data_IF_544762215496
#
_entry.id   IF_544762215496
#
_cell.length_a   1.000
_cell.length_b   1.000
_cell.length_c   1.000
_cell.angle_alpha   90.00
_cell.angle_beta   90.00
_cell.angle_gamma   90.00
#
_symmetry.space_group_name_H-M   'P 1'
#
loop_
_entity.id
_entity.type
_entity.pdbx_description
1 polymer ?
#
# COMPACT_ATOMS: atom_id res chain seq x y z
N UNK A 1 -9.30 -5.68 3.47
CA UNK A 1 -9.27 -6.58 1.58
C UNK A 1 -10.60 -6.90 1.32
N UNK A 2 -10.64 -5.89 -0.21
CA UNK A 2 -11.93 -6.23 -1.20
C UNK A 2 -11.63 -7.49 -1.14
N UNK A 3 -12.87 -8.41 -1.24
CA UNK A 3 -13.46 -9.22 -1.45
C UNK A 3 -13.85 -9.55 -2.79
N UNK A 4 -13.43 -9.11 -4.08
CA UNK A 4 -13.88 -8.64 -5.40
C UNK A 4 -12.58 -9.45 -6.48
N UNK A 5 -13.05 -10.72 -6.71
CA UNK A 5 -12.87 -10.88 -7.69
C UNK A 5 -13.17 -10.57 -9.21
N UNK A 6 -11.98 -10.44 -10.44
CA UNK A 6 -11.96 -10.11 -11.58
C UNK A 6 -14.05 -10.74 -11.77
N UNK A 7 -14.34 -10.12 -12.96
CA UNK A 7 -15.32 -10.66 -13.59
C UNK A 7 -15.29 -11.88 -14.76
N UNK A 8 -14.08 -11.64 -14.83
CA UNK A 8 -13.81 -12.60 -15.87
C UNK A 8 -13.54 -13.96 -14.97
N UNK A 9 -12.80 -13.69 -13.86
CA UNK A 9 -12.38 -14.84 -12.78
C UNK A 9 -13.41 -15.19 -11.86
N UNK A 10 -14.24 -14.03 -11.73
CA UNK A 10 -15.98 -15.14 -11.19
C UNK A 10 -16.14 -16.06 -12.34
N UNK A 11 -16.59 -15.51 -14.13
CA UNK A 11 -17.30 -17.01 -14.25
C UNK A 11 -16.56 -17.96 -14.76
N UNK A 12 -15.11 -17.74 -14.91
CA UNK A 12 -14.16 -18.93 -14.87
C UNK A 12 -14.51 -19.95 -13.56
N UNK A 13 -14.17 -19.20 -12.56
CA UNK A 13 -14.91 -19.73 -11.25
C UNK A 13 -15.94 -20.96 -11.49
N UNK A 14 -16.76 -20.10 -11.60
CA UNK A 14 -18.46 -21.06 -12.33
C UNK A 14 -18.30 -22.04 -13.57
N UNK A 15 -17.39 -22.13 -13.48
CA UNK A 15 -17.31 -23.01 -15.37
C UNK A 15 -16.87 -24.34 -14.25
N UNK A 16 -17.58 -25.71 -14.67
CA UNK A 16 -17.23 -27.45 -13.95
C UNK A 16 -16.36 -27.16 -14.36
N UNK A 17 -15.24 -27.08 -15.57
CA UNK A 17 -13.75 -27.64 -15.68
C UNK A 17 -13.40 -25.93 -16.07
N UNK A 18 -12.32 -25.66 -15.85
CA UNK A 18 -11.33 -24.45 -16.33
C UNK A 18 -9.90 -24.84 -16.58
N UNK A 19 -10.17 -24.75 -18.04
CA UNK A 19 -8.13 -25.09 -18.23
C UNK A 19 -7.23 -24.47 -18.42
N UNK A 20 -7.59 -23.02 -17.41
CA UNK A 20 -7.25 -21.67 -17.17
C UNK A 20 -6.03 -21.72 -15.94
N UNK A 21 -4.90 -21.66 -16.13
CA UNK A 21 -4.35 -21.47 -14.82
C UNK A 21 -4.14 -20.16 -14.31
N UNK A 22 -3.76 -19.91 -12.93
CA UNK A 22 -3.43 -18.48 -12.63
C UNK A 22 -2.26 -18.47 -12.57
N UNK A 23 -1.35 -17.69 -13.10
CA UNK A 23 0.38 -17.23 -12.90
C UNK A 23 0.63 -16.39 -12.01
N UNK A 24 1.14 -16.88 -11.01
CA UNK A 24 1.75 -16.13 -9.64
C UNK A 24 3.28 -15.41 -10.53
N UNK A 25 3.16 -14.20 -10.60
CA UNK A 25 3.70 -12.93 -10.99
C UNK A 25 4.38 -12.58 -9.48
N UNK A 26 6.33 -12.09 -9.82
CA UNK A 26 6.96 -11.64 -8.88
C UNK A 26 7.76 -10.17 -9.28
N UNK A 27 7.34 -9.11 -8.93
CA UNK A 27 8.11 -8.32 -9.05
C UNK A 27 9.38 -7.66 -7.57
N UNK A 28 10.65 -7.36 -8.08
CA UNK A 28 11.79 -7.54 -7.05
C UNK A 28 12.13 -6.31 -7.41
N UNK A 29 12.08 -5.01 -6.59
CA UNK A 29 12.73 -3.50 -6.27
C UNK A 29 14.04 -3.72 -5.84
N UNK A 30 15.04 -4.00 -6.70
CA UNK A 30 16.65 -3.57 -5.82
C UNK A 30 16.48 -2.42 -5.56
N UNK A 31 16.48 -1.68 -4.29
CA UNK A 31 16.26 -0.71 -3.61
C UNK A 31 18.25 -0.65 -3.33
N UNK A 32 18.75 0.76 -3.89
CA UNK A 32 20.43 0.93 -3.17
C UNK A 32 20.36 1.20 -1.72
N UNK A 33 20.80 0.69 -1.23
CA UNK A 33 21.02 0.84 0.58
C UNK A 33 21.68 2.63 0.90
N UNK A 34 22.83 3.33 -0.42
CA UNK A 34 22.94 4.41 -0.31
C UNK A 34 22.03 5.63 -0.07
N UNK A 35 21.07 5.54 -1.34
CA UNK A 35 20.48 6.04 -2.00
C UNK A 35 18.57 5.93 -1.08
N UNK A 36 18.55 5.28 -0.84
CA UNK A 36 17.07 4.70 -0.84
C UNK A 36 16.22 4.69 -2.35
N UNK A 37 17.11 4.30 -3.10
CA UNK A 37 16.16 4.62 -4.48
C UNK A 37 16.07 3.03 -5.43
N UNK A 38 15.53 3.19 -5.86
CA UNK A 38 15.07 1.83 -6.68
C UNK A 38 15.96 1.79 -8.01
N UNK A 39 17.03 0.93 -7.71
CA UNK A 39 17.83 0.77 -9.25
C UNK A 39 17.73 0.07 -10.62
N UNK A 40 16.87 -1.51 -9.88
CA UNK A 40 16.08 -2.16 -10.83
C UNK A 40 15.15 -2.70 -10.41
N UNK A 41 14.33 -3.38 -11.26
CA UNK A 41 13.29 -4.36 -10.95
C UNK A 41 13.40 -5.89 -11.92
N UNK A 42 13.31 -6.29 -11.12
CA UNK A 42 13.41 -8.09 -11.55
C UNK A 42 11.93 -8.64 -11.87
N UNK A 43 11.60 -8.51 -13.47
CA UNK A 43 9.82 -9.45 -13.48
C UNK A 43 10.22 -10.47 -13.63
N UNK A 44 9.37 -11.35 -12.68
CA UNK A 44 9.68 -13.06 -12.52
C UNK A 44 8.32 -13.17 -12.94
N UNK A 45 8.26 -14.96 -13.17
CA UNK A 45 6.80 -15.59 -13.43
C UNK A 45 7.03 -16.83 -12.86
N UNK A 46 6.15 -17.58 -12.33
CA UNK A 46 6.25 -18.99 -12.24
C UNK A 46 5.41 -19.43 -13.33
N UNK A 47 6.39 -19.61 -14.24
CA UNK A 47 5.90 -20.26 -15.79
C UNK A 47 6.70 -20.38 -16.35
N UNK A 48 6.70 -21.76 -17.38
CA UNK A 48 7.39 -22.33 -18.46
C UNK A 48 7.24 -21.05 -19.59
N UNK A 49 7.13 -20.28 -19.66
CA UNK A 49 7.07 -19.50 -20.98
C UNK A 49 6.99 -18.17 -20.28
N UNK A 50 7.96 -16.97 -21.25
CA UNK A 50 7.54 -15.85 -20.92
C UNK A 50 6.37 -15.02 -21.23
N UNK A 51 5.95 -14.29 -20.38
CA UNK A 51 4.45 -13.73 -20.43
C UNK A 51 4.66 -12.29 -20.35
N UNK A 52 4.07 -11.15 -21.46
CA UNK A 52 3.34 -10.11 -21.45
C UNK A 52 2.25 -9.61 -20.17
N UNK A 53 2.93 -8.60 -19.43
CA UNK A 53 1.57 -8.33 -18.70
C UNK A 53 1.53 -6.93 -18.35
N UNK A 54 0.42 -6.20 -18.92
CA UNK A 54 0.62 -4.61 -18.74
C UNK A 54 2.20 -4.04 -19.95
N UNK A 55 2.53 -4.48 -20.62
CA UNK A 55 3.43 -3.96 -21.38
C UNK A 55 5.08 -3.99 -21.10
N UNK A 56 5.27 -5.23 -19.80
CA UNK A 56 6.05 -5.86 -19.18
C UNK A 56 6.26 -6.99 -19.42
N UNK A 57 7.60 -7.61 -19.72
CA UNK A 57 7.93 -9.13 -20.28
C UNK A 57 8.43 -9.67 -18.76
N UNK A 58 7.76 -10.64 -18.38
CA UNK A 58 8.23 -11.66 -17.25
C UNK A 58 8.76 -12.47 -17.96
N UNK A 59 10.01 -12.83 -17.38
CA UNK A 59 11.09 -13.81 -17.29
C UNK A 59 10.60 -15.06 -16.24
N UNK A 60 10.64 -16.57 -17.13
CA UNK A 60 10.19 -17.78 -16.43
C UNK A 60 11.16 -17.80 -15.82
N UNK A 61 10.69 -18.19 -13.85
CA UNK A 61 11.42 -18.41 -12.65
C UNK A 61 10.46 -19.82 -12.11
N UNK A 62 11.44 -20.46 -11.73
CA UNK A 62 10.80 -21.42 -10.65
C UNK A 62 11.12 -20.50 -8.94
N UNK A 63 9.81 -20.44 -8.57
CA UNK A 63 9.63 -19.97 -7.03
C UNK A 63 8.79 -20.41 -5.92
N UNK A 64 9.05 -20.82 -5.16
CA UNK A 64 7.68 -20.99 -3.95
C UNK A 64 7.37 -20.05 -2.84
N UNK A 65 6.14 -19.92 -2.60
CA UNK A 65 5.76 -18.95 -1.43
C UNK A 65 5.61 -19.91 -0.73
N UNK A 66 6.08 -19.83 0.79
CA UNK A 66 5.04 -20.86 2.13
C UNK A 66 5.07 -19.44 2.74
N UNK A 67 4.05 -20.12 4.05
CA UNK A 67 3.73 -19.26 4.93
C UNK A 67 3.81 -20.39 6.21
N UNK A 68 4.64 -19.90 7.27
CA UNK A 68 4.94 -20.68 8.54
C UNK A 68 4.41 -20.01 9.62
N UNK A 69 3.15 -20.49 10.26
CA UNK A 69 2.22 -20.27 11.11
C UNK A 69 2.69 -21.27 12.35
N UNK A 70 3.01 -19.99 13.68
CA UNK A 70 3.61 -21.14 14.85
C UNK A 70 2.42 -20.90 15.48
N UNK A 71 1.74 -20.97 16.64
CA UNK A 71 1.51 -20.67 17.88
C UNK A 71 1.97 -19.68 18.90
N UNK A 72 1.98 -18.51 18.57
CA UNK A 72 2.43 -17.35 19.45
C UNK A 72 4.00 -16.64 18.86
N UNK A 73 3.89 -17.40 17.56
CA UNK A 73 5.12 -16.34 16.99
C UNK A 73 4.37 -15.65 15.50
N UNK A 74 5.04 -14.53 15.00
CA UNK A 74 4.89 -13.66 14.48
C UNK A 74 4.74 -14.38 13.09
N UNK A 75 4.06 -14.14 12.13
CA UNK A 75 3.35 -15.55 11.25
C UNK A 75 4.62 -14.63 9.92
N UNK A 76 5.40 -15.66 9.50
CA UNK A 76 6.80 -15.16 8.33
C UNK A 76 6.21 -16.00 7.45
N UNK A 77 6.45 -15.20 6.01
CA UNK A 77 6.43 -15.91 4.93
C UNK A 77 7.78 -15.85 4.08
N UNK A 78 7.91 -16.93 3.50
CA UNK A 78 9.40 -17.17 3.18
C UNK A 78 9.49 -17.68 1.41
N UNK A 79 10.04 -16.78 1.15
CA UNK A 79 10.16 -16.96 -0.80
C UNK A 79 11.48 -17.51 -0.73
N UNK A 80 11.02 -18.84 -1.65
CA UNK A 80 12.52 -19.33 -2.26
C UNK A 80 12.74 -19.23 -3.84
N UNK A 81 13.47 -18.67 -4.19
CA UNK A 81 13.93 -18.51 -5.77
C UNK A 81 14.89 -19.47 -6.08
N UNK A 82 14.72 -20.33 -7.36
CA UNK A 82 15.63 -20.93 -8.13
C UNK A 82 16.37 -20.27 -8.93
N UNK A 83 17.85 -19.67 -8.17
CA UNK A 83 18.11 -18.79 -9.56
C UNK A 83 19.62 -19.34 -9.85
N UNK A 84 19.15 -20.52 -11.15
CA UNK A 84 20.45 -20.68 -11.81
C UNK A 84 21.20 -19.88 -12.51
N UNK A 85 20.71 -18.79 -12.75
CA UNK A 85 21.53 -17.83 -13.99
C UNK A 85 22.49 -16.85 -12.79
N UNK A 86 21.99 -16.70 -11.51
CA UNK A 86 22.83 -16.03 -10.02
C UNK A 86 22.84 -14.47 -10.63
N UNK A 87 21.61 -14.19 -11.52
CA UNK A 87 21.36 -12.77 -11.80
C UNK A 87 20.88 -12.04 -10.31
N UNK A 88 20.43 -12.54 -9.98
CA UNK A 88 18.97 -12.53 -8.26
C UNK A 88 20.48 -12.51 -7.18
N UNK A 89 21.48 -13.64 -7.41
CA UNK A 89 22.60 -13.47 -6.32
C UNK A 89 23.51 -12.23 -6.34
N UNK A 90 23.73 -12.20 -8.06
CA UNK A 90 24.83 -11.04 -7.97
C UNK A 90 24.20 -9.98 -7.34
N UNK A 91 22.69 -9.13 -7.52
CA UNK A 91 22.16 -7.94 -7.58
C UNK A 91 22.07 -7.71 -5.46
N UNK A 92 21.82 -9.26 -4.72
CA UNK A 92 21.88 -9.65 -3.72
C UNK A 92 23.25 -8.78 -2.96
N UNK A 93 24.39 -9.51 -3.84
CA UNK A 93 25.54 -9.40 -3.22
C UNK A 93 25.77 -7.83 -3.28
N UNK A 94 25.48 -6.76 -4.55
CA UNK A 94 26.22 -6.15 -5.02
C UNK A 94 25.41 -4.82 -3.42
N UNK A 95 23.82 -5.02 -3.37
CA UNK A 95 23.20 -4.67 -2.87
C UNK A 95 22.70 -5.10 -0.83
N UNK A 96 23.69 -4.77 -0.50
CA UNK A 96 23.97 -5.51 0.92
C UNK A 96 22.86 -6.80 1.30
N UNK A 97 23.38 -7.81 0.49
CA UNK A 97 22.68 -8.87 0.95
C UNK A 97 20.95 -9.24 0.37
N UNK A 98 20.39 -8.01 -0.17
CA UNK A 98 18.77 -8.11 -0.67
C UNK A 98 17.97 -7.35 0.70
N UNK A 99 18.19 -6.76 1.44
CA UNK A 99 17.72 -7.04 2.46
C UNK A 99 16.78 -5.79 2.77
N UNK A 100 15.44 -4.84 2.60
CA UNK A 100 15.08 -3.85 2.45
C UNK A 100 14.33 -3.75 0.73
N UNK A 101 14.66 -4.60 0.15
CA UNK A 101 14.15 -4.77 -1.44
C UNK A 101 12.41 -5.07 -1.39
N UNK A 102 11.39 -4.16 -1.75
CA UNK A 102 10.74 -3.95 -2.13
C UNK A 102 10.26 -5.16 -2.85
N UNK A 103 9.39 -6.07 -2.55
CA UNK A 103 8.51 -7.35 -2.97
C UNK A 103 7.06 -7.64 -3.56
N UNK A 104 6.29 -7.16 -5.03
CA UNK A 104 5.35 -6.96 -5.04
C UNK A 104 4.88 -8.68 -6.00
N UNK A 105 3.75 -9.07 -4.94
CA UNK A 105 3.70 -10.51 -5.65
C UNK A 105 2.08 -10.11 -6.22
N UNK A 106 2.05 -10.31 -7.50
CA UNK A 106 0.49 -10.37 -8.36
C UNK A 106 0.33 -11.98 -8.98
N UNK A 107 -1.27 -12.37 -8.66
CA UNK A 107 -1.60 -13.06 -9.12
C UNK A 107 -2.62 -13.02 -10.16
N UNK A 108 -2.02 -13.31 -11.32
CA UNK A 108 -3.17 -12.89 -12.72
C UNK A 108 -3.79 -14.30 -13.24
N UNK A 109 -4.99 -14.21 -14.23
CA UNK A 109 -5.46 -15.10 -14.57
C UNK A 109 -4.91 -15.28 -15.95
N UNK A 110 -4.06 -16.62 -16.78
CA UNK A 110 -3.53 -16.55 -17.96
C UNK A 110 -4.56 -16.45 -18.90
N UNK A 111 -5.85 -16.64 -19.17
CA UNK A 111 -7.07 -15.90 -20.15
C UNK A 111 -6.87 -14.42 -20.06
N UNK A 112 -6.62 -13.75 -19.20
CA UNK A 112 -7.09 -12.44 -19.16
C UNK A 112 -5.74 -11.23 -18.85
N UNK A 113 -4.96 -11.83 -19.16
CA UNK A 113 -3.62 -10.59 -19.36
C UNK A 113 -3.74 -8.97 -19.26
N UNK A 114 -4.82 -8.58 -20.31
CA UNK A 114 -5.66 -7.63 -20.21
C UNK A 114 -6.35 -6.74 -19.12
N UNK A 115 -6.38 -7.61 -18.28
CA UNK A 115 -7.19 -7.49 -17.15
C UNK A 115 -6.48 -6.71 -15.83
N UNK A 116 -7.31 -5.98 -14.90
CA UNK A 116 -7.00 -5.97 -13.61
C UNK A 116 -6.60 -7.50 -12.78
N UNK A 117 -4.83 -7.29 -12.26
CA UNK A 117 -4.45 -8.66 -11.82
C UNK A 117 -5.93 -8.65 -10.24
N UNK A 118 -5.42 -10.29 -10.12
CA UNK A 118 -6.94 -10.77 -9.08
C UNK A 118 -6.13 -10.76 -7.40
N UNK A 119 -4.99 -10.49 -7.46
CA UNK A 119 -4.50 -10.55 -6.01
C UNK A 119 -3.38 -9.51 -6.70
N UNK A 120 -2.85 -8.33 -5.71
CA UNK A 120 -2.08 -7.70 -6.07
C UNK A 120 -1.22 -7.31 -3.67
N UNK A 121 -0.36 -8.31 -3.58
CA UNK A 121 0.55 -7.84 -2.34
C UNK A 121 2.16 -7.40 -2.34
N UNK A 122 1.95 -6.63 -1.11
CA UNK A 122 3.38 -5.93 -1.29
C UNK A 122 4.08 -6.08 0.21
N UNK A 123 5.26 -6.59 0.06
CA UNK A 123 5.94 -7.01 1.02
C UNK A 123 7.49 -6.46 1.21
N UNK A 124 8.33 -6.39 2.36
CA UNK A 124 9.35 -5.97 1.82
C UNK A 124 10.44 -7.00 2.53
N UNK A 125 11.30 -7.33 2.31
CA UNK A 125 12.37 -8.42 2.12
C UNK A 125 12.97 -7.90 3.92
N UNK A 126 12.93 -8.80 4.89
CA UNK A 126 13.34 -8.40 6.20
C UNK A 126 14.46 -9.62 6.50
N UNK A 127 14.26 -10.70 6.10
CA UNK A 127 15.63 -11.64 5.76
C UNK A 127 16.16 -11.96 4.36
N UNK A 128 17.51 -12.39 4.48
CA UNK A 128 17.49 -12.78 2.71
C UNK A 128 18.87 -13.75 3.51
N UNK A 129 19.14 -14.96 2.27
CA UNK A 129 20.19 -16.11 2.17
C UNK A 129 20.31 -16.45 0.86
N UNK A 130 21.03 -16.85 0.42
CA UNK A 130 21.65 -17.45 -0.48
C UNK A 130 22.44 -18.60 -0.19
N UNK A 131 22.02 -19.28 -1.35
CA UNK A 131 22.98 -20.99 -1.01
C UNK A 131 22.55 -21.88 -1.55
N UNK A 132 23.90 -22.28 -2.63
CA UNK A 132 23.71 -23.39 -3.81
C UNK A 132 22.39 -23.34 -4.78
N UNK A 133 22.34 -22.27 -5.33
CA UNK A 133 21.48 -21.42 -6.40
C UNK A 133 20.13 -21.08 -5.92
N UNK A 134 19.85 -21.34 -4.33
CA UNK A 134 18.50 -20.90 -3.63
C UNK A 134 18.89 -19.57 -3.44
N UNK A 135 18.22 -18.37 -3.57
CA UNK A 135 17.88 -17.41 -2.86
C UNK A 135 16.34 -17.43 -2.15
N UNK A 136 16.86 -17.33 -0.95
CA UNK A 136 15.57 -17.35 0.05
C UNK A 136 15.18 -16.13 0.71
N UNK A 137 13.81 -15.46 0.45
CA UNK A 137 13.88 -14.13 1.40
C UNK A 137 12.80 -14.43 2.36
N UNK A 138 12.99 -13.87 3.80
CA UNK A 138 11.84 -14.23 4.34
C UNK A 138 11.07 -12.59 4.20
N UNK A 139 9.88 -12.63 3.58
CA UNK A 139 9.42 -11.32 3.54
C UNK A 139 8.35 -11.29 4.48
N UNK A 140 8.34 -9.77 4.95
CA UNK A 140 7.30 -9.13 6.06
C UNK A 140 6.41 -8.42 5.27
N UNK A 141 4.86 -8.39 6.09
CA UNK A 141 3.89 -7.57 5.55
C UNK A 141 4.24 -6.24 6.05
N UNK A 142 3.59 -5.31 5.08
CA UNK A 142 3.52 -3.90 5.42
C UNK A 142 3.08 -3.59 7.05
N UNK A 143 4.29 -3.03 7.93
CA UNK A 143 3.68 -2.44 9.57
C UNK A 143 2.63 -1.83 8.96
N UNK A 144 1.19 -1.86 9.17
CA UNK A 144 0.29 -0.90 9.33
C UNK A 144 0.51 0.38 10.50
N UNK A 145 0.76 -0.16 11.45
CA UNK A 145 1.21 0.50 12.97
C UNK A 145 2.23 1.33 12.43
N UNK A 146 2.81 1.35 11.29
CA UNK A 146 4.22 2.80 11.15
C UNK A 146 3.93 3.67 10.13
N UNK A 147 2.21 2.72 9.51
CA UNK A 147 1.78 4.16 8.47
C UNK A 147 1.22 5.55 9.20
N UNK A 148 1.54 6.46 9.14
CA UNK A 148 1.09 7.69 9.24
C UNK A 148 -0.02 7.98 8.82
N UNK A 149 -0.79 7.41 10.02
CA UNK A 149 -2.58 7.96 10.01
C UNK A 149 -2.63 9.53 10.25
N UNK A 150 -3.52 10.30 9.82
CA UNK A 150 -3.86 11.56 10.30
C UNK A 150 -3.98 11.41 11.86
N UNK A 151 -3.34 12.21 12.55
CA UNK A 151 -3.46 12.26 13.56
C UNK A 151 -5.11 12.39 14.64
N UNK A 152 -5.60 13.03 13.67
CA UNK A 152 -7.25 13.63 13.86
C UNK A 152 -7.94 13.42 12.26
N UNK A 153 -9.51 13.24 12.99
CA UNK A 153 -10.37 13.07 12.10
C UNK A 153 -10.06 13.98 11.11
N UNK A 154 -9.89 14.05 10.11
CA UNK A 154 -10.27 14.65 8.81
C UNK A 154 -11.32 15.01 8.30
N UNK A 155 -12.47 15.94 8.69
CA UNK A 155 -13.80 16.33 8.27
C UNK A 155 -13.73 16.95 6.95
N UNK A 156 -14.82 17.26 6.07
CA UNK A 156 -15.04 18.44 5.50
C UNK A 156 -15.55 19.58 5.83
N UNK A 157 -16.73 19.27 6.62
CA UNK A 157 -17.97 20.27 6.82
C UNK A 157 -17.76 20.87 8.65
N UNK A 158 -17.37 19.92 9.28
CA UNK A 158 -17.19 20.31 10.86
C UNK A 158 -15.72 20.44 11.13
N UNK A 159 -15.62 21.67 11.98
CA UNK A 159 -14.07 21.79 12.72
C UNK A 159 -14.13 20.62 13.80
N UNK A 160 -12.86 20.18 13.72
CA UNK A 160 -12.34 19.30 14.70
C UNK A 160 -12.21 20.26 16.09
N UNK A 161 -11.60 21.44 16.30
CA UNK A 161 -10.98 22.20 17.21
C UNK A 161 -12.27 22.13 18.76
N UNK A 162 -11.83 22.32 19.66
CA UNK A 162 -12.65 23.06 20.98
C UNK A 162 -12.75 23.84 20.57
N UNK A 163 -14.01 24.71 20.79
CA UNK A 163 -14.13 26.09 20.78
C UNK A 163 -12.93 26.91 21.86
N UNK A 164 -12.98 27.56 21.60
CA UNK A 164 -11.87 28.90 22.48
C UNK A 164 -10.82 27.91 22.74
N UNK A 165 -10.21 27.30 22.49
CA UNK A 165 -8.95 26.50 22.67
C UNK A 165 -7.84 27.26 22.63
N UNK A 166 -7.61 27.72 23.21
CA UNK A 166 -6.28 29.01 23.01
C UNK A 166 -5.04 28.18 21.60
N UNK A 167 -4.90 26.85 21.58
CA UNK A 167 -4.15 26.56 20.94
C UNK A 167 -3.91 26.38 19.60
N UNK A 168 -5.36 25.53 19.19
CA UNK A 168 -5.76 24.90 17.98
C UNK A 168 -7.24 26.17 17.46
N UNK A 169 -8.22 26.91 18.36
CA UNK A 169 -9.05 27.64 17.59
C UNK A 169 -8.80 28.51 17.85
N UNK A 170 -8.37 29.38 18.50
CA UNK A 170 -7.93 30.70 18.73
C UNK A 170 -8.70 32.23 18.96
N UNK A 171 -9.70 31.38 18.98
CA UNK A 171 -10.81 32.79 19.10
C UNK A 171 -11.12 33.23 20.74
N UNK A 172 -10.99 34.48 20.54
CA UNK A 172 -10.65 35.15 22.12
C UNK A 172 -12.03 36.08 22.22
N UNK A 173 -12.98 35.90 21.44
CA UNK A 173 -14.45 36.73 21.73
C UNK A 173 -14.93 36.95 21.96
N UNK A 174 -16.41 37.24 22.21
CA UNK A 174 -18.00 37.15 23.38
C UNK A 174 -18.51 36.11 23.28
N UNK A 175 -18.51 35.59 21.85
CA UNK A 175 -18.98 34.13 21.95
C UNK A 175 -19.13 32.62 22.77
N UNK A 176 -19.93 32.39 23.13
CA UNK A 176 -19.91 31.47 24.16
C UNK A 176 -20.32 29.73 23.48
N UNK A 177 -20.72 29.94 22.24
CA UNK A 177 -20.61 28.85 21.52
C UNK A 177 -20.31 29.23 19.85
N UNK A 178 -20.64 27.73 18.99
CA UNK A 178 -20.07 27.41 17.99
C UNK A 178 -20.69 26.48 17.10
N UNK A 179 -21.05 26.37 16.30
CA UNK A 179 -21.46 25.57 15.28
C UNK A 179 -20.76 24.65 14.31
N UNK A 180 -19.42 24.98 14.80
CA UNK A 180 -18.40 23.75 14.12
C UNK A 180 -18.42 23.96 12.97
N UNK A 181 -19.42 25.12 11.95
CA UNK A 181 -18.95 25.04 10.37
C UNK A 181 -18.24 26.19 10.18
N UNK A 182 -17.95 26.18 8.98
CA UNK A 182 -16.85 27.37 8.24
C UNK A 182 -17.91 28.23 7.63
N UNK A 183 -19.30 27.94 7.43
CA UNK A 183 -19.85 29.13 7.06
C UNK A 183 -21.38 29.77 7.27
N UNK A 184 -21.35 28.73 8.58
CA UNK A 184 -22.94 28.93 8.98
C UNK A 184 -23.04 30.07 9.51
N UNK A 185 -24.45 30.64 10.51
CA UNK A 185 -24.10 31.49 10.98
C UNK A 185 -23.37 31.69 12.38
N UNK A 186 -23.50 30.79 12.87
CA UNK A 186 -22.46 31.32 14.07
C UNK A 186 -21.13 30.09 14.04
N UNK A 187 -20.53 29.72 12.47
CA UNK A 187 -19.35 29.29 12.40
C UNK A 187 -18.10 30.27 12.33
N UNK A 188 -17.10 29.64 12.02
CA UNK A 188 -15.64 30.61 11.87
C UNK A 188 -15.80 31.49 11.10
N UNK A 189 -16.47 31.90 10.35
CA UNK A 189 -16.48 33.26 9.26
C UNK A 189 -17.05 34.18 9.76
N UNK A 190 -18.08 33.95 10.63
CA UNK A 190 -19.37 34.90 11.60
C UNK A 190 -18.52 35.23 12.53
N UNK A 191 -17.30 34.39 13.43
CA UNK A 191 -16.43 34.73 14.12
C UNK A 191 -16.09 36.25 13.80
N UNK A 192 -15.40 36.65 13.07
CA UNK A 192 -14.44 37.54 12.45
C UNK A 192 -12.70 37.43 12.45
N UNK A 193 -12.30 38.34 13.13
CA UNK A 193 -10.77 38.23 13.22
C UNK A 193 -10.01 37.86 14.59
N UNK A 194 -9.19 36.91 14.77
CA UNK A 194 -8.43 36.99 16.10
C UNK A 194 -7.63 37.84 16.33
N UNK A 195 -7.23 37.53 17.44
CA UNK A 195 -6.23 38.61 18.28
C UNK A 195 -4.93 39.08 17.50
N UNK A 196 -4.82 38.11 16.56
CA UNK A 196 -3.48 37.47 15.88
C UNK A 196 -3.87 38.92 14.42
N UNK A 197 -4.85 39.35 14.46
CA UNK A 197 -5.77 40.73 12.98
C UNK A 197 -6.07 39.08 11.78
N UNK A 198 -5.98 38.13 11.98
CA UNK A 198 -6.29 37.05 10.83
C UNK A 198 -7.31 36.53 10.97
N UNK A 199 -8.16 35.94 9.58
CA UNK A 199 -9.88 35.59 10.28
C UNK A 199 -9.10 34.42 10.65
N UNK A 200 -10.84 34.39 11.28
CA UNK A 200 -11.05 33.33 12.55
C UNK A 200 -10.99 31.68 11.02
N UNK A 201 -11.48 32.08 9.97
CA UNK A 201 -11.64 30.71 8.84
C UNK A 201 -10.26 30.04 8.42
N UNK A 202 -9.12 30.89 8.76
CA UNK A 202 -7.24 30.26 8.66
C UNK A 202 -7.38 28.93 9.44
N UNK A 203 -8.16 29.53 10.68
CA UNK A 203 -7.72 27.99 11.61
C UNK A 203 -9.46 27.38 11.62
N UNK A 204 -9.71 27.19 10.85
CA UNK A 204 -11.29 26.20 10.86
C UNK A 204 -10.46 24.67 10.71
N UNK A 205 -10.48 24.04 11.78
CA UNK A 205 -9.94 22.66 11.25
C UNK A 205 -10.60 21.33 11.13
N UNK A 206 -11.20 21.96 9.36
CA UNK A 206 -11.38 20.81 8.55
C UNK A 206 -11.29 21.28 7.12
N UNK A 207 -11.57 20.26 6.54
CA UNK A 207 -10.55 20.51 5.16
C UNK A 207 -11.59 20.57 4.12
N UNK A 208 -12.23 21.38 4.29
CA UNK A 208 -13.05 22.16 2.90
C UNK A 208 -12.61 21.50 1.22
N UNK A 209 -11.67 20.94 1.04
CA UNK A 209 -10.93 20.43 -0.07
C UNK A 209 -11.19 18.67 -0.18
N UNK A 210 -11.35 18.08 0.59
CA UNK A 210 -12.15 16.97 0.35
C UNK A 210 -13.37 16.93 -0.39
N UNK A 211 -13.33 15.90 -1.46
CA UNK A 211 -14.16 15.93 -2.31
C UNK A 211 -15.77 15.48 -1.40
N UNK A 212 -16.80 15.55 -1.58
CA UNK A 212 -18.10 14.93 -1.02
C UNK A 212 -18.59 13.83 -1.12
N UNK A 213 -17.86 13.26 -1.79
CA UNK A 213 -17.77 11.73 -2.63
C UNK A 213 -17.26 10.43 -1.54
N UNK A 214 -16.73 10.88 -0.73
CA UNK A 214 -16.31 9.64 0.12
C UNK A 214 -17.01 8.86 0.87
N UNK A 215 -16.74 7.53 0.59
CA UNK A 215 -17.63 6.48 1.52
C UNK A 215 -18.43 6.80 2.67
N UNK A 216 -19.25 7.01 3.05
CA UNK A 216 -20.03 7.09 3.87
C UNK A 216 -20.20 5.63 4.60
N UNK A 217 -19.46 5.18 5.81
CA UNK A 217 -19.57 4.17 6.51
C UNK A 217 -20.46 4.06 6.99
N UNK A 218 -21.97 3.57 6.67
CA UNK A 218 -23.12 3.35 7.65
C UNK A 218 -23.35 2.20 9.07
#
# INVERSE_FOLDING_TARGET
>A
MSKSLSVATILEKNRIESGVPFLPLLDIEVVDPATGSVVETLHLVRNDELIVFNGIEYVPCAFDISMKEEVNTQTSLELSINDYSQALQAQMQAYQGGVGFNVVFTIVDSSALDLPPELVEYFEVMSASASEYTASFGLGANNNLFTYFPRRRQTRDYCQWRFKDPDTCGYAGSATSCDFTLQGPNGCAAKGKRPDGRPQTIQFGAYPGINSNGIRYA
#
